data_IF_933470322486
#
_entry.id   IF_933470322486
#
_cell.length_a   1.000
_cell.length_b   1.000
_cell.length_c   1.000
_cell.angle_alpha   90.00
_cell.angle_beta   90.00
_cell.angle_gamma   90.00
#
_symmetry.space_group_name_H-M   'P 1'
#
loop_
_entity.id
_entity.type
_entity.pdbx_description
1 polymer ?
#
# COMPACT_ATOMS: atom_id res chain seq x y z
N UNK A 1 1.22 -15.64 -7.74
CA UNK A 1 1.34 -14.29 -7.61
C UNK A 1 0.90 -13.75 -8.47
N UNK A 2 -0.61 -13.10 -7.81
CA UNK A 2 -1.87 -12.47 -8.85
C UNK A 2 -1.11 -11.26 -9.50
N UNK A 3 -1.18 -12.12 -10.87
CA UNK A 3 -0.69 -11.31 -12.10
C UNK A 3 -1.51 -10.73 -13.06
N UNK A 4 -2.38 -9.74 -12.50
CA UNK A 4 -3.54 -9.26 -13.09
C UNK A 4 -3.94 -7.95 -12.30
N UNK A 5 -3.46 -7.61 -11.26
CA UNK A 5 -3.30 -5.85 -10.96
C UNK A 5 -2.79 -5.13 -12.25
N UNK A 6 -2.67 -5.01 -13.37
CA UNK A 6 -2.71 -4.25 -14.41
C UNK A 6 -2.05 -3.00 -14.00
N UNK A 7 -0.91 -3.00 -15.17
CA UNK A 7 -0.39 -1.97 -15.82
C UNK A 7 -1.46 -1.03 -16.55
N UNK A 8 -2.11 0.01 -14.99
CA UNK A 8 -2.50 1.10 -15.80
C UNK A 8 -0.94 2.45 -15.24
N UNK A 9 -0.40 2.59 -16.06
CA UNK A 9 0.50 4.00 -16.57
C UNK A 9 -0.30 4.60 -15.82
N UNK A 10 0.15 4.93 -14.25
CA UNK A 10 -0.14 5.87 -13.41
C UNK A 10 0.84 6.58 -12.17
N UNK A 11 1.14 7.53 -12.64
CA UNK A 11 2.36 8.30 -12.24
C UNK A 11 1.72 8.28 -10.35
N UNK A 12 3.25 7.20 -9.94
CA UNK A 12 3.63 6.72 -8.44
C UNK A 12 4.32 8.03 -7.83
N UNK A 13 3.91 8.26 -6.88
CA UNK A 13 4.53 9.69 -6.35
C UNK A 13 6.06 8.78 -5.95
N UNK A 14 7.18 9.20 -6.37
CA UNK A 14 8.45 9.14 -5.45
C UNK A 14 8.08 8.80 -4.20
N UNK A 15 9.32 7.63 -3.64
CA UNK A 15 9.22 6.52 -2.93
C UNK A 15 9.60 7.76 -1.22
N UNK A 16 10.37 8.80 -1.57
CA UNK A 16 10.37 9.74 -0.59
C UNK A 16 9.19 10.31 -0.27
N UNK A 17 8.02 10.67 -1.06
CA UNK A 17 6.76 11.42 -0.71
C UNK A 17 5.85 10.32 -0.35
N UNK A 18 6.02 9.28 -0.77
CA UNK A 18 5.42 8.17 -0.22
C UNK A 18 5.69 7.69 1.69
N UNK A 19 7.06 7.50 1.40
CA UNK A 19 7.26 7.34 2.77
C UNK A 19 7.13 8.73 3.98
N UNK A 20 7.11 9.84 3.33
CA UNK A 20 6.89 11.25 4.30
C UNK A 20 5.11 10.99 4.89
N UNK A 21 4.36 10.75 3.16
CA UNK A 21 2.93 10.84 3.86
C UNK A 21 2.57 9.32 4.60
N UNK A 22 3.37 8.84 4.74
CA UNK A 22 3.02 7.44 5.41
C UNK A 22 3.59 7.14 7.14
N UNK A 23 4.72 8.58 6.96
CA UNK A 23 5.09 8.25 8.90
C UNK A 23 4.77 9.88 8.91
N UNK A 24 4.13 10.72 8.73
CA UNK A 24 2.84 11.53 8.87
C UNK A 24 1.32 10.79 9.51
N UNK A 25 1.14 10.00 8.34
CA UNK A 25 -0.17 9.22 9.29
C UNK A 25 0.07 8.06 10.27
N UNK A 26 1.59 7.44 10.32
CA UNK A 26 1.47 6.18 11.53
C UNK A 26 2.35 7.21 12.87
N UNK A 27 2.94 8.40 12.48
CA UNK A 27 3.68 8.80 13.63
C UNK A 27 2.07 9.33 14.97
N UNK A 28 0.94 9.86 14.41
CA UNK A 28 -0.06 9.69 15.49
C UNK A 28 -0.96 8.66 16.43
N UNK A 29 -0.54 7.96 15.23
CA UNK A 29 -1.24 6.19 15.86
C UNK A 29 -0.50 5.65 16.63
N UNK A 30 0.98 5.69 16.36
CA UNK A 30 1.82 5.21 17.28
C UNK A 30 2.16 6.01 18.58
N UNK A 31 2.27 7.15 18.48
CA UNK A 31 1.78 7.64 19.52
C UNK A 31 0.66 7.44 20.48
N UNK A 32 -0.10 7.82 20.31
CA UNK A 32 -1.44 7.03 21.06
C UNK A 32 -1.62 5.85 21.29
N UNK A 33 -0.66 4.65 20.59
CA UNK A 33 -0.79 3.25 20.96
C UNK A 33 0.41 3.00 21.74
N UNK A 34 1.47 3.98 21.60
CA UNK A 34 2.80 3.70 22.17
C UNK A 34 3.34 2.83 21.79
N UNK A 35 3.77 2.76 20.28
CA UNK A 35 4.15 1.42 19.46
C UNK A 35 4.97 2.38 18.70
N UNK A 36 6.54 1.71 18.52
CA UNK A 36 7.29 1.89 17.58
C UNK A 36 7.25 1.29 16.23
N UNK A 37 7.16 2.05 15.43
CA UNK A 37 7.20 1.48 13.75
C UNK A 37 8.63 1.82 12.69
N UNK A 38 8.68 1.04 11.83
CA UNK A 38 9.89 1.43 11.01
C UNK A 38 9.59 1.37 9.37
N UNK A 39 9.87 2.02 8.89
CA UNK A 39 9.50 2.15 7.30
C UNK A 39 10.59 1.59 6.59
N UNK A 40 10.29 0.37 5.62
CA UNK A 40 11.74 -0.40 5.09
C UNK A 40 11.33 -0.37 3.47
N UNK A 41 12.30 0.13 2.56
CA UNK A 41 11.60 0.21 1.25
C UNK A 41 12.22 -1.35 0.78
N UNK A 42 11.02 -1.88 0.13
CA UNK A 42 10.65 -3.14 -0.37
C UNK A 42 11.77 -2.70 -2.05
N UNK A 43 12.30 -4.00 -2.42
CA UNK A 43 13.40 -3.77 -3.94
C UNK A 43 12.33 -5.05 -4.71
N UNK A 44 12.02 -5.60 -4.18
CA UNK A 44 10.92 -7.07 -4.38
C UNK A 44 9.80 -7.38 -3.46
N UNK A 45 8.96 -7.88 -4.52
CA UNK A 45 7.21 -8.37 -3.62
C UNK A 45 7.15 -8.83 -2.34
N UNK A 46 8.38 -9.87 -2.46
CA UNK A 46 8.68 -10.96 -0.85
C UNK A 46 9.62 -9.94 -0.19
N UNK A 47 10.36 -9.15 -0.68
CA UNK A 47 11.84 -8.65 -0.15
C UNK A 47 12.11 -9.09 1.74
N UNK A 48 11.49 -8.58 2.83
CA UNK A 48 11.83 -7.80 3.61
C UNK A 48 10.98 -9.44 4.92
N UNK A 49 10.09 -9.83 4.37
CA UNK A 49 9.02 -11.39 5.07
C UNK A 49 10.09 -11.75 4.94
N UNK A 50 10.97 -12.33 4.70
CA UNK A 50 11.82 -13.59 4.73
C UNK A 50 12.78 -13.57 5.22
N UNK A 51 12.98 -12.52 5.58
CA UNK A 51 14.12 -12.42 6.75
C UNK A 51 13.66 -12.92 8.01
N UNK A 52 14.41 -12.63 9.07
CA UNK A 52 14.15 -13.16 10.65
C UNK A 52 13.40 -12.20 11.55
N UNK A 53 12.64 -12.32 12.20
CA UNK A 53 12.56 -11.47 13.38
C UNK A 53 11.35 -11.06 13.21
N UNK A 54 10.38 -11.45 12.37
CA UNK A 54 8.94 -10.82 12.32
C UNK A 54 7.90 -12.70 12.71
N UNK A 55 7.16 -11.81 12.96
CA UNK A 55 5.83 -13.34 13.52
C UNK A 55 4.63 -13.05 13.02
N UNK A 56 4.37 -11.74 12.52
CA UNK A 56 3.11 -12.17 11.63
C UNK A 56 3.08 -11.42 10.60
N UNK A 57 2.34 -11.24 9.63
CA UNK A 57 2.15 -10.92 8.52
C UNK A 57 0.82 -10.32 8.07
N UNK A 58 0.56 -8.60 7.66
CA UNK A 58 -0.70 -8.49 7.25
C UNK A 58 -1.28 -8.37 6.38
N UNK A 59 -2.22 -8.97 5.49
CA UNK A 59 -2.52 -9.04 3.67
C UNK A 59 -3.90 -8.44 3.68
N UNK A 60 -4.32 -8.11 2.75
CA UNK A 60 -5.82 -8.22 1.97
C UNK A 60 -6.02 -9.64 1.38
N UNK A 61 -7.47 -9.60 0.98
CA UNK A 61 -7.87 -11.22 0.12
C UNK A 61 -7.33 -11.74 -0.76
N UNK A 62 -6.67 -9.89 -1.90
CA UNK A 62 -5.88 -10.25 -2.68
C UNK A 62 -4.29 -11.11 -2.85
N UNK A 63 -3.68 -10.20 -1.81
CA UNK A 63 -2.39 -10.14 -1.69
C UNK A 63 -2.05 -11.63 -0.58
N UNK A 64 -3.57 -12.11 0.05
CA UNK A 64 -3.30 -13.70 0.88
C UNK A 64 -2.30 -14.74 -0.10
N UNK A 65 -2.37 -14.89 -1.42
CA UNK A 65 -1.54 -15.88 -1.62
C UNK A 65 -0.24 -15.47 -2.00
N UNK A 66 0.44 -14.20 -2.08
CA UNK A 66 2.21 -13.18 -1.62
C UNK A 66 2.10 -13.53 -0.34
N UNK A 67 1.20 -14.00 0.78
CA UNK A 67 2.25 -13.84 1.80
C UNK A 67 2.42 -15.99 2.31
N UNK A 68 1.07 -16.67 1.18
CA UNK A 68 1.28 -18.14 1.59
C UNK A 68 3.08 -18.70 0.95
N UNK A 69 2.77 -18.14 -0.11
CA UNK A 69 4.29 -18.00 -0.81
C UNK A 69 5.74 -17.30 0.09
N UNK A 70 5.53 -16.37 0.34
CA UNK A 70 6.33 -15.85 1.67
C UNK A 70 6.51 -17.34 2.56
N UNK A 71 5.68 -17.53 3.08
CA UNK A 71 6.29 -19.44 4.31
C UNK A 71 6.29 -19.91 3.65
N UNK A 72 6.50 -20.47 2.34
CA UNK A 72 6.93 -21.50 1.24
C UNK A 72 8.17 -20.67 1.59
N UNK A 73 8.99 -19.98 1.39
CA UNK A 73 10.39 -19.10 1.17
C UNK A 73 11.26 -19.58 2.49
N UNK A 74 10.29 -19.15 3.68
CA UNK A 74 10.83 -19.51 5.37
C UNK A 74 10.83 -20.64 4.95
N UNK A 75 10.40 -21.31 4.45
CA UNK A 75 10.51 -22.70 4.98
C UNK A 75 11.35 -23.93 4.45
N UNK A 76 11.62 -23.19 3.63
CA UNK A 76 12.78 -23.27 2.51
C UNK A 76 14.02 -23.10 2.76
N UNK A 77 14.08 -21.56 3.36
CA UNK A 77 15.15 -21.15 4.46
C UNK A 77 15.48 -21.47 6.30
N UNK A 78 14.30 -22.86 6.47
CA UNK A 78 14.74 -23.19 7.68
C UNK A 78 14.09 -22.10 8.97
N UNK A 79 13.21 -21.32 8.62
CA UNK A 79 12.53 -20.36 9.76
C UNK A 79 11.31 -20.77 9.54
N UNK A 80 11.08 -20.39 10.91
CA UNK A 80 9.38 -20.53 10.99
C UNK A 80 8.14 -19.71 10.32
N UNK A 81 7.20 -20.08 10.07
CA UNK A 81 6.19 -19.31 9.30
C UNK A 81 5.61 -18.45 10.07
N UNK A 82 5.14 -17.10 9.32
CA UNK A 82 4.51 -16.01 9.70
C UNK A 82 3.07 -16.79 9.95
N UNK A 83 2.61 -15.88 10.91
CA UNK A 83 0.88 -15.79 10.91
C UNK A 83 0.13 -14.90 9.77
N UNK A 84 -0.42 -15.24 9.27
CA UNK A 84 -0.85 -14.73 8.23
C UNK A 84 -2.47 -14.04 8.62
N UNK A 85 -2.68 -12.66 8.86
CA UNK A 85 -3.67 -12.37 9.45
C UNK A 85 -4.07 -11.47 7.90
N UNK A 86 -5.74 -12.05 7.63
CA UNK A 86 -6.36 -10.95 6.67
C UNK A 86 -7.48 -10.02 7.41
N UNK A 87 -7.22 -8.93 6.47
CA UNK A 87 -8.01 -8.14 6.92
C UNK A 87 -9.02 -7.56 5.61
N UNK A 88 -10.02 -7.53 5.76
CA UNK A 88 -11.03 -7.04 4.80
C UNK A 88 -10.95 -5.69 4.33
N UNK A 89 -11.37 -5.53 2.98
CA UNK A 89 -11.57 -4.59 2.36
C UNK A 89 -12.49 -3.43 2.99
N UNK A 90 -12.36 -2.44 2.55
CA UNK A 90 -12.77 -1.26 3.25
C UNK A 90 -14.18 -0.52 1.84
N UNK A 91 -15.23 -0.65 2.28
CA UNK A 91 -16.15 0.18 0.91
C UNK A 91 -16.16 1.50 0.99
N UNK A 92 -16.37 1.98 -0.53
CA UNK A 92 -16.96 3.77 -0.11
C UNK A 92 -18.50 4.02 -0.09
N UNK A 93 -19.01 4.66 -0.16
CA UNK A 93 -20.28 5.44 0.13
C UNK A 93 -21.21 4.77 -1.30
N UNK A 94 -20.58 4.16 -2.33
CA UNK A 94 -21.44 3.43 -3.71
C UNK A 94 -21.28 2.35 -3.35
N UNK A 95 -21.01 1.28 -2.01
CA UNK A 95 -20.99 -0.29 -2.01
C UNK A 95 -19.97 -0.77 -3.05
N UNK A 96 -19.07 0.21 -3.42
CA UNK A 96 -17.93 -0.53 -4.20
C UNK A 96 -16.37 -0.75 -3.86
N UNK A 97 -15.47 -1.00 -3.55
CA UNK A 97 -14.31 -0.98 -2.49
C UNK A 97 -13.88 0.03 -2.60
N UNK A 98 -12.52 0.42 -1.69
CA UNK A 98 -12.05 1.65 -1.48
C UNK A 98 -10.68 1.24 -2.42
N UNK A 99 -9.96 2.07 -3.07
CA UNK A 99 -8.75 2.03 -4.16
C UNK A 99 -8.56 2.71 -4.24
N UNK A 100 -7.09 2.90 -4.67
CA UNK A 100 -6.16 3.91 -4.81
C UNK A 100 -6.60 4.45 -6.23
N UNK A 101 -6.72 3.67 -7.38
CA UNK A 101 -7.03 3.72 -8.72
C UNK A 101 -8.17 4.89 -8.67
N UNK A 102 -9.47 4.63 -8.04
CA UNK A 102 -10.23 5.21 -7.89
C UNK A 102 -10.22 6.95 -7.24
N UNK A 103 -9.52 6.50 -6.41
CA UNK A 103 -9.24 7.88 -5.31
C UNK A 103 -8.00 8.44 -6.38
N UNK A 104 -7.36 8.16 -7.37
CA UNK A 104 -6.14 8.86 -8.33
C UNK A 104 -7.22 9.52 -9.95
N UNK A 105 -8.48 8.68 -10.01
CA UNK A 105 -9.06 8.84 -11.09
C UNK A 105 -10.25 10.12 -10.84
N UNK A 106 -10.34 10.12 -9.32
CA UNK A 106 -11.13 11.69 -8.50
C UNK A 106 -12.82 10.48 -8.37
N UNK A 107 -12.91 9.30 -8.83
CA UNK A 107 -14.61 8.93 -8.37
C UNK A 107 -14.23 8.93 -7.09
N UNK A 108 -13.48 8.77 -6.22
CA UNK A 108 -13.45 8.82 -4.26
C UNK A 108 -12.67 9.94 -3.55
N UNK A 109 -12.61 10.19 -2.86
CA UNK A 109 -11.60 10.66 -2.01
C UNK A 109 -10.84 9.46 -1.15
N UNK A 110 -9.78 9.61 -0.16
CA UNK A 110 -9.78 8.46 0.66
C UNK A 110 -10.17 8.26 1.80
N UNK A 111 -11.31 8.48 2.03
CA UNK A 111 -12.15 8.31 3.38
C UNK A 111 -13.32 7.46 2.22
N UNK A 112 -13.60 7.43 0.67
CA UNK A 112 -14.59 6.21 0.54
C UNK A 112 -16.09 7.28 0.14
N UNK A 113 -15.90 8.72 0.36
CA UNK A 113 -16.74 9.73 -0.34
C UNK A 113 -16.65 9.68 -1.65
N UNK A 114 -17.82 9.76 -2.43
CA UNK A 114 -18.05 10.08 -3.87
C UNK A 114 -17.15 12.12 -3.79
N UNK A 115 -16.52 11.92 -5.34
CA UNK A 115 -15.89 12.99 -5.64
C UNK A 115 -16.54 13.64 -6.76
N UNK A 116 -18.03 13.48 -7.22
CA UNK A 116 -18.40 13.77 -8.41
C UNK A 116 -17.87 15.27 -9.25
N UNK A 117 -17.21 16.22 -8.50
CA UNK A 117 -16.85 17.46 -8.70
C UNK A 117 -15.10 17.29 -9.18
N UNK A 118 -14.56 16.49 -8.95
CA UNK A 118 -12.88 16.25 -8.49
C UNK A 118 -12.44 15.64 -9.88
N UNK A 119 -11.78 16.34 -10.87
CA UNK A 119 -10.76 15.76 -12.37
C UNK A 119 -9.95 15.26 -11.69
N UNK A 120 -9.90 13.78 -11.86
CA UNK A 120 -8.42 12.80 -11.10
C UNK A 120 -7.13 13.33 -12.03
N UNK A 121 -5.93 12.90 -11.02
CA UNK A 121 -5.44 13.28 -11.62
C UNK A 121 -4.20 12.51 -13.08
N UNK A 122 -4.08 13.45 -13.69
CA UNK A 122 -3.38 12.58 -15.10
C UNK A 122 -2.44 11.17 -14.86
N UNK A 123 -2.57 10.88 -16.01
CA UNK A 123 -1.34 9.85 -15.96
C UNK A 123 0.00 9.96 -15.53
N UNK A 124 0.36 11.71 -16.29
CA UNK A 124 1.95 11.81 -16.46
C UNK A 124 1.95 12.50 -15.58
N UNK A 125 3.41 12.72 -15.00
CA UNK A 125 3.54 13.89 -14.29
C UNK A 125 2.62 15.63 -14.33
N UNK A 126 2.88 16.06 -13.19
CA UNK A 126 2.39 17.60 -13.97
C UNK A 126 3.92 17.77 -13.93
N UNK A 127 4.02 18.38 -15.19
CA UNK A 127 4.92 19.73 -16.07
C UNK A 127 5.35 20.29 -14.45
N UNK A 128 6.77 19.83 -14.07
CA UNK A 128 7.07 21.15 -13.21
C UNK A 128 6.91 22.44 -13.69
N UNK A 129 6.20 23.27 -13.15
CA UNK A 129 6.70 25.00 -13.62
C UNK A 129 7.65 25.23 -12.69
N UNK A 130 9.21 24.99 -13.39
CA UNK A 130 9.88 25.43 -12.81
C UNK A 130 9.63 27.00 -13.56
N UNK A 131 9.29 27.75 -12.63
CA UNK A 131 8.96 29.19 -12.34
C UNK A 131 10.44 29.65 -12.67
N UNK A 132 10.81 30.16 -13.88
CA UNK A 132 11.96 30.82 -14.00
C UNK A 132 11.95 32.06 -12.72
N UNK A 133 12.77 31.76 -11.80
CA UNK A 133 13.47 33.60 -11.67
C UNK A 133 15.00 33.20 -10.93
#
# INVERSE_FOLDING_TARGET
LAPKTRQVDRYVKPFSDRRYSLSAELEPLAEAHNCEFEIRRLKKPTGIATEPGFDAIVVSPETQAGAERINQIRRERGLDPLNIEIVDHVYADDGRRISSTRIVRGEIDRHGQLTPHRSGRSATQPADDCGAE
#
